data_IF_671155047514
#
_entry.id   IF_671155047514
#
_cell.length_a   1.000
_cell.length_b   1.000
_cell.length_c   1.000
_cell.angle_alpha   90.00
_cell.angle_beta   90.00
_cell.angle_gamma   90.00
#
_symmetry.space_group_name_H-M   'P 1'
#
loop_
_entity.id
_entity.type
_entity.pdbx_description
1 polymer ?
#
# COMPACT_ATOMS: atom_id res chain seq x y z
N UNK A 1 -6.00 39.19 20.71
CA UNK A 1 -5.23 38.27 20.37
C UNK A 1 -5.17 38.45 18.72
N UNK A 2 -4.40 38.81 17.73
CA UNK A 2 -4.92 38.03 16.24
C UNK A 2 -4.95 36.83 15.96
N UNK A 3 -5.28 36.21 14.90
CA UNK A 3 -5.66 35.19 14.71
C UNK A 3 -4.81 34.50 14.10
N UNK A 4 -4.13 32.92 14.45
CA UNK A 4 -2.97 32.99 13.07
C UNK A 4 -3.51 32.38 12.30
N UNK A 5 -2.86 32.73 10.93
CA UNK A 5 -3.16 32.86 9.48
C UNK A 5 -3.07 31.42 9.43
N UNK A 6 -4.12 30.92 8.97
CA UNK A 6 -4.45 29.43 8.61
C UNK A 6 -3.73 29.32 7.27
N UNK A 7 -2.56 28.08 7.40
CA UNK A 7 -1.66 27.88 6.52
C UNK A 7 -2.75 26.79 5.41
N UNK A 8 -3.65 27.93 4.29
CA UNK A 8 -4.48 27.49 3.80
C UNK A 8 -4.22 27.43 1.83
N UNK A 9 -4.27 26.42 1.04
CA UNK A 9 -4.31 26.99 -0.26
C UNK A 9 -5.87 27.10 -0.66
N UNK A 10 -6.25 28.10 -1.46
CA UNK A 10 -7.32 28.34 -2.33
C UNK A 10 -7.48 27.24 -3.32
N UNK A 11 -8.52 27.24 -2.76
CA UNK A 11 -9.19 26.01 -4.58
C UNK A 11 -10.77 26.57 -4.71
N UNK A 12 -10.94 26.61 -6.17
CA UNK A 12 -11.91 26.91 -6.75
C UNK A 12 -12.56 25.94 -7.16
N UNK A 13 -13.74 25.29 -6.96
CA UNK A 13 -14.67 24.41 -7.86
C UNK A 13 -16.23 24.81 -8.45
N UNK A 14 -16.48 24.25 -9.44
CA UNK A 14 -17.65 23.96 -9.56
C UNK A 14 -18.50 23.04 -8.65
N UNK A 15 -19.34 23.06 -7.90
CA UNK A 15 -20.25 22.05 -7.40
C UNK A 15 -21.31 21.78 -7.95
N UNK A 16 -22.06 20.96 -7.75
CA UNK A 16 -23.25 20.39 -7.98
C UNK A 16 -24.49 22.00 -7.38
N UNK A 17 -25.59 21.85 -8.10
CA UNK A 17 -26.41 22.69 -7.26
C UNK A 17 -27.40 21.98 -5.99
N UNK A 18 -27.48 20.90 -5.79
CA UNK A 18 -28.12 19.73 -5.18
C UNK A 18 -27.27 19.70 -4.15
N UNK A 19 -25.97 19.41 -4.15
CA UNK A 19 -25.22 19.45 -3.14
C UNK A 19 -24.81 20.79 -2.06
N UNK A 20 -24.48 21.73 -3.11
CA UNK A 20 -24.79 23.10 -2.57
C UNK A 20 -25.42 23.16 -1.40
N UNK A 21 -26.48 23.02 -1.67
CA UNK A 21 -28.17 23.54 -1.24
C UNK A 21 -28.23 22.28 0.21
N UNK A 22 -27.76 21.33 -0.47
CA UNK A 22 -27.53 20.33 1.03
C UNK A 22 -26.60 21.03 2.09
N UNK A 23 -25.42 21.56 1.38
CA UNK A 23 -24.00 21.88 2.70
C UNK A 23 -24.13 22.62 2.73
N UNK A 24 -25.30 23.53 2.32
CA UNK A 24 -25.90 24.79 3.52
C UNK A 24 -27.20 25.22 4.41
N UNK A 25 -27.60 23.47 3.95
CA UNK A 25 -28.72 23.42 5.32
C UNK A 25 -27.68 22.43 6.53
N UNK A 26 -26.41 21.81 6.02
CA UNK A 26 -25.63 21.11 7.14
C UNK A 26 -25.09 22.22 7.73
N UNK A 27 -24.16 22.92 7.14
CA UNK A 27 -23.84 24.26 8.00
C UNK A 27 -24.58 25.29 8.68
N UNK A 28 -26.12 25.52 8.29
CA UNK A 28 -26.67 26.21 9.08
C UNK A 28 -27.17 25.25 10.32
N UNK A 29 -27.57 23.98 10.40
CA UNK A 29 -28.14 23.09 11.50
C UNK A 29 -26.95 23.28 12.39
N UNK A 30 -25.91 23.08 11.84
CA UNK A 30 -24.65 22.68 12.87
C UNK A 30 -24.13 24.30 12.95
N UNK A 31 -24.71 25.58 12.84
CA UNK A 31 -24.32 26.68 13.43
C UNK A 31 -22.81 27.58 13.05
N UNK A 32 -22.24 26.86 11.83
CA UNK A 32 -20.96 27.25 11.35
C UNK A 32 -20.79 27.78 10.26
N UNK A 33 -19.34 28.12 9.68
CA UNK A 33 -19.93 28.72 8.59
C UNK A 33 -19.54 27.83 7.21
N UNK A 34 -20.30 28.14 6.44
CA UNK A 34 -20.02 26.99 4.68
C UNK A 34 -18.11 26.43 5.06
N UNK A 35 -17.40 27.19 4.51
CA UNK A 35 -16.36 26.72 3.92
C UNK A 35 -15.84 25.92 5.76
N UNK A 36 -15.93 26.01 7.26
CA UNK A 36 -15.58 25.27 7.69
C UNK A 36 -16.45 23.98 7.93
N UNK A 37 -18.03 23.92 7.22
CA UNK A 37 -18.68 22.68 7.03
C UNK A 37 -17.86 21.86 5.82
N UNK A 38 -17.22 22.42 5.23
CA UNK A 38 -16.99 21.67 3.87
C UNK A 38 -15.46 21.15 4.60
N UNK A 39 -14.86 21.64 5.39
CA UNK A 39 -13.26 21.30 5.73
C UNK A 39 -13.63 20.12 6.62
N UNK A 40 -14.48 20.03 7.65
CA UNK A 40 -14.97 18.78 8.30
C UNK A 40 -15.58 17.75 7.79
N UNK A 41 -16.03 18.01 6.92
CA UNK A 41 -16.51 16.72 5.67
C UNK A 41 -15.59 16.03 5.13
N UNK A 42 -14.77 17.15 4.08
CA UNK A 42 -13.40 16.58 3.75
C UNK A 42 -12.63 15.93 4.46
N UNK A 43 -12.83 16.38 5.80
CA UNK A 43 -11.46 16.08 6.95
C UNK A 43 -11.86 14.45 7.54
N UNK A 44 -13.07 14.34 7.31
CA UNK A 44 -13.48 12.98 7.91
C UNK A 44 -14.31 11.91 7.28
N UNK A 45 -14.03 12.62 5.79
CA UNK A 45 -13.87 11.48 4.72
C UNK A 45 -12.66 11.09 4.25
N UNK A 46 -11.64 11.83 4.21
CA UNK A 46 -10.04 11.70 4.24
C UNK A 46 -9.52 10.67 4.90
N UNK A 47 -10.18 10.91 6.21
CA UNK A 47 -9.28 10.26 7.53
C UNK A 47 -10.06 8.61 7.45
N UNK A 48 -11.41 8.79 6.98
CA UNK A 48 -12.32 7.64 7.00
C UNK A 48 -11.58 6.70 5.79
N UNK A 49 -11.06 7.72 4.62
CA UNK A 49 -10.55 6.48 3.20
C UNK A 49 -9.22 6.30 3.81
N UNK A 50 -8.12 7.31 4.52
CA UNK A 50 -7.00 6.24 4.92
C UNK A 50 -7.07 5.43 6.01
N UNK A 51 -8.03 5.45 6.94
CA UNK A 51 -8.22 4.15 7.65
C UNK A 51 -8.82 2.72 6.86
N UNK A 52 -9.38 3.19 5.60
CA UNK A 52 -9.80 1.71 4.95
C UNK A 52 -8.33 1.58 4.31
N UNK A 53 -7.31 2.37 3.83
CA UNK A 53 -6.03 2.24 2.85
C UNK A 53 -4.87 1.55 4.45
N UNK A 54 -5.00 2.23 5.42
CA UNK A 54 -4.41 0.94 6.20
C UNK A 54 -4.54 -0.25 6.68
N UNK A 55 -3.65 -1.00 6.47
CA UNK A 55 -3.36 -2.64 7.37
C UNK A 55 -4.40 -2.75 8.52
N UNK A 56 -5.64 -3.69 8.37
CA UNK A 56 -6.41 -3.83 9.13
C UNK A 56 -5.31 -4.51 10.46
N UNK A 57 -4.50 -3.95 11.48
CA UNK A 57 -4.04 -4.44 12.71
C UNK A 57 -2.71 -3.80 12.54
N UNK A 58 -1.87 -2.86 12.31
CA UNK A 58 -0.60 -2.46 11.76
C UNK A 58 -0.43 -0.95 12.20
N UNK A 59 0.74 -0.57 12.66
CA UNK A 59 1.24 0.65 12.27
C UNK A 59 1.08 0.71 11.02
N UNK A 60 1.19 2.68 10.63
CA UNK A 60 1.08 3.09 9.38
C UNK A 60 2.21 2.51 8.31
N UNK A 61 1.64 1.73 7.16
CA UNK A 61 2.69 1.42 6.30
C UNK A 61 3.10 2.15 5.21
N UNK A 62 4.32 2.67 5.11
CA UNK A 62 4.94 3.56 3.76
C UNK A 62 5.07 2.52 2.58
N UNK A 63 5.09 3.07 1.81
CA UNK A 63 5.53 2.80 0.26
C UNK A 63 6.68 3.15 -0.21
N UNK A 64 7.98 2.56 -0.48
CA UNK A 64 9.20 3.25 -1.65
C UNK A 64 9.02 2.98 -2.74
N UNK A 65 8.68 3.64 -3.93
CA UNK A 65 8.64 3.38 -5.13
C UNK A 65 9.75 2.94 -5.53
N UNK A 66 11.29 3.12 -4.29
CA UNK A 66 12.52 2.99 -5.31
C UNK A 66 12.61 1.44 -5.18
N UNK A 67 12.40 0.80 -4.24
CA UNK A 67 12.48 -0.56 -3.98
C UNK A 67 11.30 -1.37 -3.92
N UNK A 68 10.06 -1.47 -4.21
CA UNK A 68 8.60 -1.69 -3.51
C UNK A 68 8.70 -2.38 -2.55
N UNK A 69 9.03 -1.74 -1.31
CA UNK A 69 9.43 -2.21 0.05
C UNK A 69 8.09 -1.51 1.05
N UNK A 70 7.53 -2.14 1.79
CA UNK A 70 6.53 -1.91 2.70
C UNK A 70 7.23 -1.07 4.05
N UNK A 71 7.44 0.11 4.25
CA UNK A 71 7.92 0.20 5.86
C UNK A 71 6.75 1.00 6.81
N UNK A 72 7.39 0.68 7.94
CA UNK A 72 6.66 1.66 9.02
C UNK A 72 7.17 3.23 9.55
N UNK A 73 8.33 3.65 8.96
CA UNK A 73 8.98 4.61 9.26
C UNK A 73 8.54 5.22 7.41
N UNK A 74 8.90 6.91 7.92
CA UNK A 74 9.56 7.63 6.98
C UNK A 74 10.54 7.57 6.43
N UNK A 75 11.38 6.98 6.43
CA UNK A 75 12.28 6.59 5.77
C UNK A 75 12.56 5.16 5.37
N UNK A 76 12.80 4.57 4.00
CA UNK A 76 13.15 3.37 4.02
C UNK A 76 14.27 2.94 4.10
N UNK A 77 13.82 1.33 5.39
CA UNK A 77 15.09 1.09 5.57
C UNK A 77 16.41 -0.17 4.37
N UNK A 78 16.11 -0.34 2.92
CA UNK A 78 16.56 -0.73 2.66
C UNK A 78 17.52 0.24 1.81
N UNK A 79 17.00 1.44 0.97
CA UNK A 79 17.58 2.15 -0.07
C UNK A 79 17.71 3.19 0.45
N UNK A 80 17.35 3.81 2.32
CA UNK A 80 17.48 5.13 2.62
C UNK A 80 16.83 6.39 2.36
N UNK A 81 15.85 6.46 1.24
CA UNK A 81 15.25 6.87 0.53
C UNK A 81 14.06 7.80 1.45
N UNK A 82 13.55 9.27 1.57
CA UNK A 82 12.99 9.70 2.35
C UNK A 82 11.54 9.83 1.18
N UNK A 83 11.49 9.80 -0.02
CA UNK A 83 10.06 9.88 -0.75
C UNK A 83 9.69 8.25 -0.46
N UNK A 84 9.17 8.54 0.51
CA UNK A 84 8.12 7.32 0.57
C UNK A 84 6.81 7.58 1.36
N UNK A 85 5.54 7.04 0.46
CA UNK A 85 4.24 7.64 0.57
C UNK A 85 3.16 6.31 0.80
N UNK A 86 1.97 6.69 1.26
CA UNK A 86 0.98 6.10 1.25
C UNK A 86 0.99 4.76 0.27
N UNK A 87 0.69 3.64 0.32
CA UNK A 87 0.75 2.63 -0.47
C UNK A 87 -0.64 3.15 -1.45
N UNK A 88 -0.96 2.82 -2.78
CA UNK A 88 -1.53 3.01 -2.95
C UNK A 88 -2.35 0.94 -3.95
N UNK A 89 -3.30 0.96 -3.97
CA UNK A 89 -3.81 -0.30 -4.15
C UNK A 89 -3.27 -1.19 -5.28
N UNK A 90 -2.95 -0.40 -6.48
CA UNK A 90 -2.22 -1.10 -7.50
C UNK A 90 -0.64 -0.94 -7.83
N UNK A 91 -0.22 -0.61 -6.54
CA UNK A 91 1.28 -0.64 -5.85
C UNK A 91 1.75 -2.19 -5.81
N UNK A 92 2.54 -2.56 -6.57
CA UNK A 92 3.66 -3.66 -6.18
C UNK A 92 4.35 -3.84 -5.16
N UNK A 93 3.46 -4.22 -3.93
CA UNK A 93 4.63 -4.74 -2.85
C UNK A 93 5.93 -6.20 -2.81
N UNK A 94 7.07 -5.87 -2.50
CA UNK A 94 7.98 -6.93 -2.39
C UNK A 94 7.12 -7.64 -1.21
N UNK A 95 6.70 -9.32 -1.05
CA UNK A 95 5.88 -9.91 -0.57
C UNK A 95 7.16 -10.68 0.29
N UNK A 96 8.00 -11.58 -0.80
CA UNK A 96 9.24 -12.72 -0.56
C UNK A 96 10.41 -12.96 -1.37
N UNK A 97 11.32 -13.53 -0.75
CA UNK A 97 12.16 -13.92 -1.77
C UNK A 97 12.59 -15.56 -1.26
N UNK A 98 12.23 -16.25 -2.45
CA UNK A 98 12.84 -17.62 -2.72
C UNK A 98 13.31 -18.18 -3.56
N UNK A 99 14.21 -19.27 -3.09
CA UNK A 99 15.03 -20.35 -4.22
C UNK A 99 13.82 -20.91 -5.43
N UNK A 100 14.56 -20.72 -6.72
CA UNK A 100 13.90 -20.84 -7.80
C UNK A 100 13.12 -22.61 -7.91
N UNK A 101 13.54 -23.10 -6.65
CA UNK A 101 12.95 -24.46 -6.99
C UNK A 101 11.40 -24.26 -6.13
N UNK A 102 11.07 -23.48 -5.31
CA UNK A 102 10.26 -23.14 -4.71
C UNK A 102 8.91 -21.71 -5.35
N UNK A 103 9.91 -21.54 -6.27
CA UNK A 103 8.83 -20.27 -6.87
C UNK A 103 7.89 -20.33 -7.87
N UNK A 104 8.06 -21.41 -8.72
CA UNK A 104 6.97 -21.77 -9.64
C UNK A 104 5.33 -22.15 -8.75
N UNK A 105 6.02 -22.99 -7.73
CA UNK A 105 4.95 -23.49 -6.69
C UNK A 105 4.19 -22.36 -6.35
N UNK A 106 4.99 -21.34 -5.57
CA UNK A 106 4.33 -20.13 -4.92
C UNK A 106 3.68 -19.33 -5.70
N UNK A 107 3.96 -19.29 -7.28
CA UNK A 107 3.23 -18.56 -8.31
C UNK A 107 2.06 -19.20 -8.76
N UNK A 108 2.37 -20.47 -8.62
CA UNK A 108 0.90 -21.32 -8.90
C UNK A 108 -0.15 -20.76 -7.57
N UNK A 109 0.22 -21.14 -6.38
CA UNK A 109 -0.58 -20.71 -5.15
C UNK A 109 -1.42 -19.06 -5.75
N UNK A 110 -0.67 -18.13 -5.39
CA UNK A 110 -1.30 -17.00 -5.83
C UNK A 110 -1.91 -16.88 -6.97
N UNK A 111 -1.64 -17.47 -7.73
CA UNK A 111 -2.34 -17.88 -9.25
C UNK A 111 -3.86 -18.60 -8.94
N UNK A 112 -3.87 -19.67 -8.02
CA UNK A 112 -5.17 -20.03 -7.53
C UNK A 112 -6.26 -19.80 -6.94
N UNK A 113 -5.41 -18.46 -6.25
CA UNK A 113 -6.12 -17.65 -5.34
C UNK A 113 -6.13 -16.21 -6.39
N UNK A 114 -6.14 -16.00 -7.52
CA UNK A 114 -6.39 -14.57 -8.33
C UNK A 114 -5.35 -13.70 -7.90
N UNK A 115 -4.23 -14.01 -6.70
CA UNK A 115 -3.47 -13.12 -6.88
C UNK A 115 -2.57 -12.87 -8.15
N UNK A 116 -2.37 -11.54 -8.90
CA UNK A 116 -1.21 -11.18 -9.57
C UNK A 116 0.31 -11.08 -9.08
N UNK A 117 1.24 -11.83 -9.47
CA UNK A 117 2.24 -11.41 -8.61
C UNK A 117 3.38 -11.16 -9.85
N UNK A 118 4.78 -10.49 -9.41
CA UNK A 118 5.53 -9.85 -10.64
C UNK A 118 6.86 -10.64 -9.89
N UNK A 119 7.56 -11.15 -10.92
CA UNK A 119 8.58 -12.06 -10.17
C UNK A 119 10.07 -11.44 -10.58
N UNK A 120 10.95 -11.18 -10.39
CA UNK A 120 12.34 -10.96 -10.53
C UNK A 120 13.62 -11.61 -10.37
N UNK A 121 14.03 -11.80 -10.86
CA UNK A 121 15.11 -13.29 -11.14
C UNK A 121 16.61 -12.12 -10.03
N UNK A 122 16.98 -12.56 -9.14
CA UNK A 122 18.17 -11.30 -8.52
C UNK A 122 19.49 -11.72 -9.48
N UNK A 123 19.90 -12.81 -9.71
CA UNK A 123 21.08 -13.28 -10.45
C UNK A 123 21.24 -12.86 -11.76
N UNK A 124 20.36 -12.98 -12.55
CA UNK A 124 20.38 -12.62 -13.79
C UNK A 124 20.60 -13.25 -14.89
N UNK A 125 20.53 -14.05 -16.00
CA UNK A 125 20.67 -15.12 -17.18
C UNK A 125 21.94 -15.66 -17.24
N UNK A 126 22.74 -14.24 -16.89
CA UNK A 126 24.32 -14.64 -17.22
C UNK A 126 25.06 -15.44 -16.27
N UNK A 127 24.64 -15.08 -15.32
CA UNK A 127 25.45 -15.72 -13.83
C UNK A 127 24.53 -17.06 -13.51
N UNK A 128 23.41 -17.24 -13.46
CA UNK A 128 22.46 -18.24 -13.10
C UNK A 128 23.49 -19.55 -13.90
N UNK A 129 23.91 -18.89 -15.33
CA UNK A 129 24.31 -20.39 -16.31
C UNK A 129 26.02 -20.49 -15.90
N UNK A 130 26.23 -19.63 -15.09
CA UNK A 130 27.61 -20.04 -14.35
C UNK A 130 27.80 -20.36 -13.12
N UNK A 131 26.75 -20.39 -12.40
CA UNK A 131 27.07 -20.92 -10.77
C UNK A 131 25.46 -22.07 -10.64
N UNK A 132 25.06 -22.32 -11.95
CA UNK A 132 23.82 -23.24 -11.39
C UNK A 132 22.78 -22.45 -11.18
N UNK A 133 21.18 -23.44 -11.72
CA UNK A 133 20.14 -22.47 -11.39
C UNK A 133 19.76 -22.77 -9.51
N UNK A 134 20.17 -23.85 -9.12
CA UNK A 134 19.84 -24.11 -7.66
C UNK A 134 20.39 -22.57 -6.25
N UNK A 135 21.19 -21.87 -7.07
CA UNK A 135 21.66 -20.82 -5.98
C UNK A 135 20.88 -19.21 -6.62
N UNK A 136 19.90 -19.48 -7.30
CA UNK A 136 19.15 -18.20 -7.86
C UNK A 136 18.05 -18.38 -7.03
N UNK A 137 17.37 -16.65 -6.70
CA UNK A 137 16.31 -16.36 -5.59
C UNK A 137 15.76 -15.43 -6.89
N UNK A 138 14.29 -16.08 -6.39
CA UNK A 138 13.27 -15.12 -6.95
C UNK A 138 12.90 -14.42 -6.35
N UNK A 139 12.45 -12.99 -6.38
CA UNK A 139 12.06 -11.99 -5.50
C UNK A 139 10.08 -12.19 -6.17
N UNK A 140 9.13 -11.80 -5.01
CA UNK A 140 7.99 -11.57 -5.35
C UNK A 140 7.25 -10.25 -5.00
N UNK A 141 5.92 -9.94 -5.87
CA UNK A 141 5.80 -8.71 -5.91
C UNK A 141 4.32 -8.75 -6.26
N UNK A 142 3.21 -8.34 -5.00
CA UNK A 142 1.58 -8.40 -5.04
C UNK A 142 1.32 -6.87 -5.18
N UNK A 143 -0.02 -6.88 -5.64
CA UNK A 143 -0.56 -5.82 -5.21
C UNK A 143 -0.86 -5.51 -4.10
N UNK A 144 -0.77 -4.30 -3.67
CA UNK A 144 -0.95 -4.08 -2.20
C UNK A 144 -2.19 -4.18 -2.09
N UNK A 145 -3.52 -4.43 -2.65
CA UNK A 145 -4.66 -4.78 -2.35
C UNK A 145 -4.74 -6.00 -1.69
N UNK A 146 -3.82 -6.91 -2.10
CA UNK A 146 -3.80 -8.30 -1.61
C UNK A 146 -2.97 -8.63 -1.25
N UNK A 147 -2.21 -7.92 0.30
CA UNK A 147 -0.80 -8.29 -0.26
C UNK A 147 -0.65 -8.90 1.59
N UNK A 148 -1.69 -8.36 2.46
CA UNK A 148 -1.59 -9.38 3.32
C UNK A 148 -2.05 -11.14 3.30
N UNK A 149 -3.30 -10.98 2.27
CA UNK A 149 -3.71 -12.53 2.06
C UNK A 149 -2.57 -13.11 1.34
N UNK A 150 -1.44 -12.36 0.34
CA UNK A 150 -0.65 -13.34 -0.43
C UNK A 150 0.01 -13.72 0.91
N UNK A 151 0.21 -12.86 1.99
CA UNK A 151 1.54 -12.69 2.88
C UNK A 151 1.04 -14.29 3.89
N UNK A 152 -0.11 -14.16 4.11
CA UNK A 152 -0.88 -15.62 4.93
C UNK A 152 -0.56 -16.52 4.46
N UNK A 153 -0.76 -16.68 2.98
CA UNK A 153 -0.20 -18.05 2.37
C UNK A 153 0.90 -18.16 1.80
N UNK A 154 1.10 -17.39 2.23
CA UNK A 154 3.21 -17.45 1.88
C UNK A 154 3.31 -18.22 3.42
N UNK A 155 2.94 -17.78 4.47
CA UNK A 155 3.27 -18.47 5.51
C UNK A 155 2.92 -19.76 5.61
N UNK A 156 1.02 -19.55 5.42
CA UNK A 156 0.91 -21.42 5.69
C UNK A 156 1.60 -22.51 4.62
N UNK A 157 2.00 -21.86 3.65
CA UNK A 157 2.75 -23.18 2.60
C UNK A 157 3.67 -23.40 3.01
N UNK A 158 4.47 -22.36 3.70
CA UNK A 158 6.20 -22.92 4.34
C UNK A 158 5.81 -23.09 5.63
N UNK A 159 4.88 -23.48 6.30
CA UNK A 159 5.09 -23.78 7.66
C UNK A 159 4.43 -25.24 7.77
N UNK A 160 3.83 -25.52 6.38
CA UNK A 160 3.69 -27.27 6.37
C UNK A 160 4.65 -27.94 5.69
N UNK A 161 5.65 -27.33 5.35
CA UNK A 161 7.17 -28.07 5.07
C UNK A 161 7.32 -27.82 6.42
N UNK A 162 8.14 -27.06 7.02
CA UNK A 162 8.80 -27.64 8.15
C UNK A 162 8.21 -28.81 9.53
N UNK A 163 6.99 -28.68 9.35
CA UNK A 163 6.14 -29.99 10.32
C UNK A 163 6.50 -31.43 9.71
N UNK A 164 7.27 -31.25 8.41
CA UNK A 164 7.49 -32.60 7.68
C UNK A 164 9.01 -33.07 7.89
N UNK A 165 10.04 -32.46 8.22
CA UNK A 165 10.91 -33.08 8.74
C UNK A 165 11.02 -33.48 10.25
#
# INVERSE_FOLDING_TARGET
MPRKKKDGRFINYYIDRTIYERLQRYADDKGQQMTTAIERILQEHLDRYEAELAPKGGEPMYFCPNCNVLTEQTRCRVCGSREVRLPGQEDYCYLTEKQTIWAAALEDLLADHGILCITKNTLGAGLAAKIGPAMERVRFYVPYARYEEAKELEQEFFKAEEDTE
#
